data_IF_665142903336
#
_entry.id   IF_665142903336
#
_cell.length_a   1.000
_cell.length_b   1.000
_cell.length_c   1.000
_cell.angle_alpha   90.00
_cell.angle_beta   90.00
_cell.angle_gamma   90.00
#
_symmetry.space_group_name_H-M   'P 1'
#
loop_
_entity.id
_entity.type
_entity.pdbx_description
1 polymer ?
#
# COMPACT_ATOMS: atom_id res chain seq x y z
N UNK A 1 32.84 -15.83 -30.29
CA UNK A 1 31.50 -14.77 -30.62
C UNK A 1 29.97 -15.27 -29.67
N UNK A 2 30.82 -16.22 -27.92
CA UNK A 2 29.97 -16.28 -27.25
C UNK A 2 30.06 -15.70 -25.68
N UNK A 3 31.39 -15.35 -26.03
CA UNK A 3 31.99 -14.55 -24.02
C UNK A 3 30.88 -13.52 -24.41
N UNK A 4 30.39 -12.69 -25.41
CA UNK A 4 29.41 -11.31 -25.55
C UNK A 4 28.05 -11.49 -24.33
N UNK A 5 27.98 -12.74 -24.96
CA UNK A 5 26.41 -12.84 -24.68
C UNK A 5 26.12 -13.50 -23.15
N UNK A 6 27.10 -13.96 -22.75
CA UNK A 6 27.06 -14.17 -21.27
C UNK A 6 27.13 -13.28 -20.45
N UNK A 7 27.54 -12.01 -20.97
CA UNK A 7 27.48 -10.76 -19.78
C UNK A 7 26.13 -10.14 -19.52
N UNK A 8 25.56 -10.19 -21.26
CA UNK A 8 23.71 -9.53 -21.35
C UNK A 8 23.08 -9.96 -19.79
N UNK A 9 22.80 -11.43 -20.26
CA UNK A 9 21.85 -12.17 -18.98
C UNK A 9 22.01 -11.88 -17.56
N UNK A 10 23.23 -11.43 -17.61
CA UNK A 10 23.49 -11.36 -15.91
C UNK A 10 22.80 -9.82 -15.55
N UNK A 11 22.90 -8.98 -16.76
CA UNK A 11 22.67 -7.76 -16.03
C UNK A 11 21.35 -7.56 -16.33
N UNK A 12 20.17 -8.43 -16.44
CA UNK A 12 18.43 -9.07 -16.51
C UNK A 12 18.14 -8.81 -15.92
N UNK A 13 18.83 -9.69 -14.44
CA UNK A 13 18.44 -9.78 -13.13
C UNK A 13 18.55 -9.19 -12.41
N UNK A 14 19.56 -8.12 -12.08
CA UNK A 14 19.77 -7.09 -11.09
C UNK A 14 18.44 -5.88 -11.18
N UNK A 15 17.13 -5.97 -12.17
CA UNK A 15 16.30 -5.14 -12.27
C UNK A 15 15.07 -5.60 -11.15
N UNK A 16 14.97 -6.56 -10.73
CA UNK A 16 14.10 -7.43 -9.62
C UNK A 16 14.01 -6.58 -8.09
N UNK A 17 14.36 -5.18 -8.80
CA UNK A 17 14.14 -4.48 -6.78
C UNK A 17 13.32 -4.85 -6.32
N UNK A 18 13.08 -6.33 -5.39
CA UNK A 18 12.11 -6.40 -4.87
C UNK A 18 11.64 -5.34 -3.92
N UNK A 19 10.71 -4.76 -4.26
CA UNK A 19 10.21 -3.60 -3.56
C UNK A 19 9.61 -4.38 -2.33
N UNK A 20 10.09 -3.70 -1.14
CA UNK A 20 9.71 -4.35 0.54
C UNK A 20 8.59 -2.96 0.41
N UNK A 21 7.70 -3.49 1.67
CA UNK A 21 6.78 -2.64 1.52
C UNK A 21 7.10 -1.78 2.28
N UNK A 22 6.55 -0.38 2.75
CA UNK A 22 6.36 0.25 3.97
C UNK A 22 6.65 -0.28 5.50
N UNK A 23 7.77 0.10 6.11
CA UNK A 23 7.59 -0.13 7.38
C UNK A 23 6.24 0.26 8.07
N UNK A 24 5.68 -0.54 9.42
CA UNK A 24 4.30 -0.38 9.69
C UNK A 24 4.57 1.13 10.96
N UNK A 25 5.65 1.28 11.57
CA UNK A 25 6.38 2.36 12.29
C UNK A 25 6.09 3.52 11.26
N UNK A 26 6.38 3.93 10.11
CA UNK A 26 6.50 4.98 9.26
C UNK A 26 5.16 4.84 8.73
N UNK A 27 4.53 4.44 8.29
CA UNK A 27 3.09 4.70 8.18
C UNK A 27 2.31 5.30 9.27
N UNK A 28 2.53 4.47 10.71
CA UNK A 28 1.80 5.19 11.34
C UNK A 28 2.23 6.46 11.64
N UNK A 29 3.61 7.03 11.89
CA UNK A 29 4.12 8.06 12.12
C UNK A 29 3.76 9.24 10.99
N UNK A 30 3.59 8.61 9.04
CA UNK A 30 2.85 9.35 8.45
C UNK A 30 1.24 10.03 9.14
N UNK A 31 0.42 9.00 9.31
CA UNK A 31 -0.99 9.12 9.22
C UNK A 31 -0.84 10.14 10.76
N UNK A 32 -0.15 9.93 11.78
CA UNK A 32 -0.27 10.42 12.99
C UNK A 32 -0.01 12.34 12.80
N UNK A 33 0.89 12.46 11.44
CA UNK A 33 0.42 13.90 11.22
C UNK A 33 -0.53 14.57 10.90
N UNK A 34 -1.50 13.82 10.79
CA UNK A 34 -3.38 14.07 10.01
C UNK A 34 -3.93 13.81 10.85
N UNK A 35 -3.85 12.73 12.20
CA UNK A 35 -4.72 11.94 12.47
C UNK A 35 -4.15 12.17 13.77
N UNK A 36 -3.86 13.30 14.40
CA UNK A 36 -3.67 13.28 16.33
C UNK A 36 -4.08 12.13 17.19
N UNK A 37 -4.49 11.74 17.06
CA UNK A 37 -4.96 11.01 17.83
C UNK A 37 -4.54 9.32 17.77
N UNK A 38 -4.94 8.38 19.16
CA UNK A 38 -4.61 6.85 19.08
C UNK A 38 -5.41 6.22 17.81
N UNK A 39 -4.56 5.19 17.00
CA UNK A 39 -5.10 4.53 16.46
C UNK A 39 -4.71 3.12 16.44
N UNK A 40 -4.67 1.73 15.66
CA UNK A 40 -4.22 0.67 15.62
C UNK A 40 -3.81 0.43 14.15
N UNK A 41 -2.45 0.03 13.31
CA UNK A 41 -2.50 -0.63 12.38
C UNK A 41 -3.32 -1.51 11.64
N UNK A 42 -4.87 -1.87 11.45
CA UNK A 42 -4.99 -2.83 11.07
C UNK A 42 -4.90 -4.25 9.92
N UNK A 43 -4.27 -3.61 8.82
CA UNK A 43 -3.63 -4.15 7.68
C UNK A 43 -3.02 -2.73 7.37
N UNK A 44 -1.38 -3.50 6.43
CA UNK A 44 -1.08 -2.83 5.47
C UNK A 44 -0.56 -3.23 4.05
N UNK A 45 -1.25 -3.28 3.17
CA UNK A 45 -1.25 -4.37 1.80
C UNK A 45 -1.05 -3.84 0.24
N UNK A 46 -0.06 -4.18 -0.30
CA UNK A 46 -0.27 -3.50 -1.56
C UNK A 46 -1.31 -3.86 -2.51
N UNK A 47 -1.91 -2.58 -3.44
CA UNK A 47 -2.52 -3.08 -4.32
C UNK A 47 -2.20 -3.38 -5.69
N UNK A 48 -2.67 -4.93 -5.80
CA UNK A 48 -2.41 -5.77 -6.72
C UNK A 48 -2.11 -4.77 -8.12
N UNK A 49 -3.43 -3.95 -8.77
CA UNK A 49 -3.34 -3.61 -9.90
C UNK A 49 -2.72 -2.06 -9.73
N UNK A 50 -2.17 -1.73 -8.68
CA UNK A 50 -1.55 -0.66 -8.34
C UNK A 50 0.03 -0.83 -8.06
N UNK A 51 1.01 -0.89 -8.40
CA UNK A 51 2.13 -1.36 -8.24
C UNK A 51 2.45 -0.33 -7.17
N UNK A 52 3.34 0.12 -6.04
CA UNK A 52 3.82 0.88 -5.35
C UNK A 52 3.12 1.58 -4.45
N UNK A 53 1.33 1.34 -4.22
CA UNK A 53 0.52 1.99 -3.69
C UNK A 53 -0.19 0.93 -2.88
N UNK A 54 -0.28 1.51 -1.51
CA UNK A 54 -0.04 0.31 -0.12
C UNK A 54 -1.76 0.63 0.32
N UNK A 55 -2.47 -0.02 0.60
CA UNK A 55 -3.98 0.41 1.09
C UNK A 55 -3.30 0.22 2.60
N UNK A 56 -3.81 0.95 3.60
CA UNK A 56 -3.55 1.09 4.92
C UNK A 56 -4.98 0.94 5.21
N UNK A 57 -5.38 0.20 6.47
CA UNK A 57 -6.60 0.15 7.58
C UNK A 57 -6.34 0.62 8.74
N UNK A 58 -6.60 1.19 9.29
CA UNK A 58 -6.80 2.31 10.66
C UNK A 58 -7.91 1.64 11.44
N UNK A 59 -7.75 1.63 12.72
CA UNK A 59 -9.11 1.48 13.68
C UNK A 59 -8.81 2.75 14.43
N UNK A 60 -9.63 3.91 14.09
CA UNK A 60 -9.67 4.97 15.10
C UNK A 60 -11.16 4.89 15.75
N UNK A 61 -10.95 5.38 17.48
CA UNK A 61 -12.37 4.94 17.82
C UNK A 61 -13.11 3.70 17.26
N UNK A 62 -12.42 2.68 17.25
CA UNK A 62 -13.14 1.18 17.06
C UNK A 62 -13.97 1.46 15.35
N UNK A 63 -13.59 2.23 14.75
CA UNK A 63 -13.96 2.63 13.28
C UNK A 63 -13.10 2.43 12.35
N UNK A 64 -13.02 1.85 11.13
CA UNK A 64 -11.95 1.48 10.05
C UNK A 64 -11.90 2.45 9.28
N UNK A 65 -10.93 2.87 9.68
CA UNK A 65 -10.42 4.09 8.16
C UNK A 65 -9.47 3.55 7.22
N UNK A 66 -9.37 3.79 6.21
CA UNK A 66 -8.92 3.59 4.50
C UNK A 66 -8.16 4.50 4.37
N UNK A 67 -6.83 4.69 4.50
CA UNK A 67 -5.79 5.34 4.23
C UNK A 67 -4.99 4.73 2.94
N UNK A 68 -4.10 5.23 1.51
CA UNK A 68 -3.29 4.73 1.07
C UNK A 68 -2.24 5.78 1.11
N UNK A 69 -0.79 4.95 1.02
CA UNK A 69 0.11 5.46 0.86
C UNK A 69 1.34 5.37 0.04
N UNK A 70 2.19 5.99 -0.61
CA UNK A 70 3.51 5.35 -1.36
C UNK A 70 3.95 4.62 -0.70
N UNK A 71 4.86 3.96 -1.17
CA UNK A 71 6.01 2.58 -0.70
C UNK A 71 7.12 3.56 0.30
N UNK A 72 7.35 4.83 0.18
CA UNK A 72 7.67 5.72 1.61
C UNK A 72 7.30 5.80 2.37
N UNK A 73 5.91 5.93 2.37
CA UNK A 73 5.15 6.90 3.37
C UNK A 73 5.38 8.49 2.97
N UNK A 74 5.71 8.62 2.12
CA UNK A 74 5.96 9.91 2.21
C UNK A 74 4.85 10.79 1.47
N UNK A 75 3.68 10.41 0.76
CA UNK A 75 2.54 10.90 0.54
C UNK A 75 1.17 10.03 1.26
N UNK A 76 0.24 10.15 2.13
CA UNK A 76 -0.94 10.02 2.17
C UNK A 76 -2.00 10.17 1.41
N UNK A 77 -2.48 9.53 0.94
CA UNK A 77 -3.80 9.70 -0.21
C UNK A 77 -5.03 9.57 1.06
N UNK A 78 -6.18 10.44 0.69
CA UNK A 78 -7.12 9.96 1.68
C UNK A 78 -8.26 10.66 0.49
N UNK A 79 -9.41 8.79 0.33
CA UNK A 79 -10.41 8.86 -1.02
C UNK A 79 -10.73 7.31 -0.91
N UNK A 80 -11.25 7.11 -2.21
CA UNK A 80 -11.49 5.95 -2.60
C UNK A 80 -10.96 5.54 -4.01
N UNK A 81 -10.67 4.02 -3.85
CA UNK A 81 -10.46 3.46 -5.43
C UNK A 81 -11.72 2.69 -5.89
N UNK A 82 -11.79 3.39 -6.77
CA UNK A 82 -12.65 2.56 -7.22
C UNK A 82 -12.23 1.80 -9.23
N UNK A 83 -13.26 0.59 -9.14
CA UNK A 83 -12.25 -0.57 -10.33
C UNK A 83 -13.00 0.29 -11.30
N UNK A 84 -12.51 0.72 -12.43
CA UNK A 84 -13.23 0.50 -13.81
C UNK A 84 -14.32 -0.63 -14.09
N UNK A 85 -13.08 -1.78 -13.98
CA UNK A 85 -13.79 -3.28 -14.55
C UNK A 85 -15.79 -3.64 -13.69
N UNK A 86 -15.97 -3.47 -12.43
CA UNK A 86 -16.63 -3.96 -11.99
C UNK A 86 -17.59 -2.58 -11.20
N UNK A 87 -17.42 -1.53 -11.84
CA UNK A 87 -16.97 -0.22 -11.05
C UNK A 87 -18.08 -0.22 -9.31
N UNK A 88 -17.12 -0.80 -8.83
CA UNK A 88 -17.14 -0.63 -7.17
C UNK A 88 -16.09 0.10 -7.09
N UNK A 89 -16.57 0.33 -5.37
CA UNK A 89 -15.64 1.13 -4.38
C UNK A 89 -14.93 -0.27 -3.61
N UNK A 90 -13.33 -0.14 -4.20
CA UNK A 90 -13.03 -0.99 -3.51
C UNK A 90 -12.58 -0.46 -2.08
N UNK A 91 -12.50 0.44 -1.48
CA UNK A 91 -12.07 1.40 -0.59
C UNK A 91 -13.60 0.85 0.78
N UNK A 92 -14.69 1.04 0.02
CA UNK A 92 -16.16 0.73 0.79
C UNK A 92 -15.77 -0.60 1.46
N UNK A 93 -15.72 -1.68 0.30
CA UNK A 93 -15.33 -3.28 0.26
C UNK A 93 -15.00 -3.30 1.55
N UNK A 94 -13.34 -2.87 1.60
CA UNK A 94 -12.22 -2.96 2.35
C UNK A 94 -12.71 -2.50 3.83
N UNK A 95 -13.35 -1.31 4.13
CA UNK A 95 -14.54 -0.93 5.10
C UNK A 95 -15.05 -2.13 5.53
N UNK A 96 -15.99 -2.24 5.09
CA UNK A 96 -17.02 -3.22 5.58
C UNK A 96 -16.63 -4.65 6.17
N UNK A 97 -15.44 -4.98 4.96
CA UNK A 97 -14.81 -6.15 6.04
C UNK A 97 -14.43 -5.43 7.45
N UNK A 98 -13.95 -4.92 7.95
CA UNK A 98 -13.19 -4.71 9.22
C UNK A 98 -14.19 -4.31 10.00
N UNK A 99 -15.60 -3.70 9.34
CA UNK A 99 -16.43 -3.01 10.34
C UNK A 99 -17.21 -4.31 10.92
N UNK A 100 -17.14 -5.59 9.95
CA UNK A 100 -17.88 -7.02 10.46
C UNK A 100 -16.88 -7.82 11.57
N UNK A 101 -15.75 -7.08 12.06
CA UNK A 101 -14.65 -7.74 13.05
C UNK A 101 -15.21 -7.17 14.61
#
# INVERSE_FOLDING_TARGET
MFKNFLVLTLMVLSLAACSKPPAKEQVQAAIKKFIPVNFEVLQLSELKEVPGLYEVVVSVNQQPVVFYVDKKAKHVFSGSVLSVDTKGNLTVETQKKFQKK
#
